data_IF_654475824979
#
_entry.id   IF_654475824979
#
_cell.length_a   1.000
_cell.length_b   1.000
_cell.length_c   1.000
_cell.angle_alpha   90.00
_cell.angle_beta   90.00
_cell.angle_gamma   90.00
#
_symmetry.space_group_name_H-M   'P 1'
#
loop_
_entity.id
_entity.type
_entity.pdbx_description
1 polymer ?
#
# COMPACT_ATOMS: atom_id res chain seq x y z
N UNK A 1 -9.73 -77.71 -72.76
CA UNK A 1 -10.03 -78.44 -71.38
C UNK A 1 -10.24 -79.83 -71.34
N UNK A 2 -8.61 -80.63 -71.22
CA UNK A 2 -8.91 -81.92 -71.39
C UNK A 2 -10.13 -82.64 -70.33
N UNK A 3 -11.07 -83.09 -70.51
CA UNK A 3 -11.77 -83.88 -69.23
C UNK A 3 -11.77 -84.98 -68.92
N UNK A 4 -11.09 -85.98 -70.20
CA UNK A 4 -10.45 -86.84 -69.17
C UNK A 4 -9.07 -87.53 -70.05
N UNK A 5 -8.05 -88.18 -69.20
CA UNK A 5 -6.80 -88.76 -70.41
C UNK A 5 -7.06 -89.39 -70.68
N UNK A 6 -6.99 -89.94 -72.04
CA UNK A 6 -6.79 -91.20 -72.73
C UNK A 6 -6.24 -92.20 -71.43
N UNK A 7 -6.37 -93.64 -72.12
CA UNK A 7 -5.89 -94.72 -71.33
C UNK A 7 -4.54 -95.30 -71.32
N UNK A 8 -3.61 -95.21 -70.69
CA UNK A 8 -1.97 -95.71 -70.89
C UNK A 8 -2.18 -96.56 -71.77
N UNK A 9 -1.13 -97.08 -73.00
CA UNK A 9 -0.68 -97.99 -73.32
C UNK A 9 -0.53 -99.25 -72.53
N UNK A 10 -0.85 -99.88 -72.46
CA UNK A 10 -0.35 -101.28 -71.55
C UNK A 10 0.20 -102.28 -72.90
N UNK A 11 1.91 -102.55 -72.65
CA UNK A 11 2.39 -103.34 -73.76
C UNK A 11 2.03 -105.29 -73.01
N UNK A 12 1.64 -105.04 -71.60
CA UNK A 12 1.51 -106.71 -71.78
C UNK A 12 0.11 -106.72 -71.70
N UNK A 13 -1.25 -105.91 -72.35
CA UNK A 13 -2.34 -106.52 -72.50
C UNK A 13 -2.66 -105.84 -73.82
N UNK A 14 -1.97 -105.29 -74.27
CA UNK A 14 -2.69 -104.55 -75.88
C UNK A 14 -1.74 -105.21 -76.47
N UNK A 15 -3.07 -105.63 -78.05
CA UNK A 15 -2.08 -106.04 -79.63
C UNK A 15 -1.49 -104.87 -80.25
N UNK A 16 -0.15 -104.74 -80.63
CA UNK A 16 0.92 -104.08 -81.05
C UNK A 16 -0.23 -102.83 -81.97
N UNK A 17 -1.47 -102.81 -82.25
CA UNK A 17 -2.27 -102.11 -83.14
C UNK A 17 -2.90 -101.51 -81.61
N UNK A 18 -3.46 -101.94 -80.80
CA UNK A 18 -4.74 -101.22 -79.85
C UNK A 18 -3.26 -100.41 -79.25
N UNK A 19 -1.81 -101.08 -78.91
CA UNK A 19 -1.22 -100.44 -77.96
C UNK A 19 -0.59 -98.94 -78.99
N UNK A 20 -0.56 -99.21 -80.32
CA UNK A 20 0.09 -97.95 -81.38
C UNK A 20 -1.21 -96.85 -81.16
N UNK A 21 -2.40 -96.99 -80.81
CA UNK A 21 -4.03 -96.31 -80.76
C UNK A 21 -3.90 -95.42 -79.75
N UNK A 22 -3.47 -96.64 -78.49
CA UNK A 22 -3.22 -95.50 -76.85
C UNK A 22 -2.20 -94.47 -77.05
N UNK A 23 -1.06 -95.14 -77.47
CA UNK A 23 0.22 -94.64 -77.44
C UNK A 23 0.15 -92.94 -78.21
N UNK A 24 -0.09 -93.04 -79.41
CA UNK A 24 -0.58 -92.15 -80.24
C UNK A 24 -1.31 -91.29 -79.32
N UNK A 25 -2.76 -91.71 -78.98
CA UNK A 25 -3.76 -90.69 -77.72
C UNK A 25 -3.15 -90.40 -76.72
N UNK A 26 -2.04 -91.11 -75.92
CA UNK A 26 -1.44 -90.21 -75.11
C UNK A 26 0.08 -89.45 -75.67
N UNK A 27 0.31 -89.02 -76.44
CA UNK A 27 1.49 -88.59 -76.87
C UNK A 27 0.18 -87.08 -77.24
N UNK A 28 -0.92 -87.32 -78.04
CA UNK A 28 -1.18 -86.16 -78.60
C UNK A 28 -2.27 -85.40 -77.09
N UNK A 29 -2.39 -86.40 -75.84
CA UNK A 29 -2.67 -85.36 -75.03
C UNK A 29 -1.71 -84.80 -74.37
N UNK A 30 -0.09 -85.22 -74.38
CA UNK A 30 1.02 -84.73 -73.86
C UNK A 30 1.17 -83.37 -74.43
N UNK A 31 1.16 -83.45 -75.91
CA UNK A 31 1.21 -82.24 -76.75
C UNK A 31 0.36 -81.03 -76.77
N UNK A 32 -1.38 -81.24 -76.32
CA UNK A 32 -2.32 -80.32 -75.76
C UNK A 32 -2.28 -79.99 -74.08
N UNK A 33 -1.61 -80.89 -73.33
CA UNK A 33 -1.55 -80.52 -71.93
C UNK A 33 -0.32 -79.52 -71.90
N UNK A 34 0.52 -78.94 -72.89
CA UNK A 34 1.52 -78.24 -72.69
C UNK A 34 0.78 -76.37 -72.52
N UNK A 35 -0.02 -76.60 -73.98
CA UNK A 35 -0.51 -74.92 -74.28
C UNK A 35 -1.87 -74.50 -72.78
N UNK A 36 -2.28 -75.30 -72.27
CA UNK A 36 -3.22 -75.51 -71.05
C UNK A 36 -2.66 -75.26 -70.10
N UNK A 37 -1.25 -75.85 -69.61
CA UNK A 37 -0.70 -75.50 -68.67
C UNK A 37 0.26 -74.17 -68.64
N UNK A 38 0.78 -73.42 -69.77
CA UNK A 38 0.81 -72.30 -70.09
C UNK A 38 -0.28 -71.25 -69.81
N UNK A 39 -1.37 -71.49 -70.33
CA UNK A 39 -2.90 -70.57 -70.12
C UNK A 39 -3.25 -70.39 -68.58
N UNK A 40 -3.27 -71.58 -67.75
CA UNK A 40 -3.31 -71.79 -66.88
C UNK A 40 -2.20 -70.83 -65.68
N UNK A 41 -0.86 -71.10 -66.09
CA UNK A 41 -0.09 -70.33 -65.69
C UNK A 41 -0.23 -68.57 -65.69
N UNK A 42 -0.34 -68.69 -67.10
CA UNK A 42 -0.54 -67.24 -67.37
C UNK A 42 -2.25 -66.25 -66.43
N UNK A 43 -3.12 -67.28 -66.48
CA UNK A 43 -4.38 -66.62 -65.50
C UNK A 43 -3.81 -66.40 -64.18
N UNK A 44 -2.56 -67.75 -63.49
CA UNK A 44 -2.56 -67.31 -62.12
C UNK A 44 -1.98 -65.98 -61.92
N UNK A 45 -0.73 -65.96 -62.78
CA UNK A 45 0.04 -64.49 -63.45
C UNK A 45 -0.55 -62.97 -62.94
N UNK A 46 -1.91 -63.22 -63.58
CA UNK A 46 -2.42 -62.43 -63.68
C UNK A 46 -3.41 -62.05 -62.47
N UNK A 47 -4.04 -63.18 -61.58
CA UNK A 47 -4.87 -62.80 -60.59
C UNK A 47 -3.71 -62.57 -59.29
N UNK A 48 -2.60 -62.89 -59.26
CA UNK A 48 -1.97 -62.60 -58.27
C UNK A 48 -1.02 -60.94 -58.82
N UNK A 49 -0.86 -60.60 -60.09
CA UNK A 49 -0.74 -59.13 -60.57
C UNK A 49 -2.25 -58.19 -59.88
N UNK A 50 -3.36 -58.68 -59.90
CA UNK A 50 -4.28 -58.58 -59.56
C UNK A 50 -4.56 -57.88 -58.07
N UNK A 51 -4.63 -58.67 -56.98
CA UNK A 51 -4.61 -59.45 -55.46
C UNK A 51 -3.38 -58.25 -55.00
N UNK A 52 -1.87 -58.75 -55.84
CA UNK A 52 -1.30 -57.45 -55.34
C UNK A 52 -1.06 -55.65 -55.53
N UNK A 53 -2.35 -55.93 -56.49
CA UNK A 53 -2.53 -54.03 -56.94
C UNK A 53 -3.69 -53.84 -56.01
N UNK A 54 -4.58 -54.79 -55.54
CA UNK A 54 -6.00 -54.20 -54.04
C UNK A 54 -5.12 -54.58 -53.34
N UNK A 55 -3.94 -55.34 -52.64
CA UNK A 55 -3.78 -55.34 -51.16
C UNK A 55 -2.96 -53.46 -51.00
N UNK A 56 -2.05 -53.56 -52.26
CA UNK A 56 -1.48 -51.68 -52.44
C UNK A 56 -2.43 -50.74 -52.50
N UNK A 57 -3.53 -50.69 -52.97
CA UNK A 57 -4.73 -49.77 -52.70
C UNK A 57 -5.31 -50.06 -51.79
N UNK A 58 -5.73 -51.09 -51.09
CA UNK A 58 -6.11 -51.50 -49.65
C UNK A 58 -5.32 -50.72 -48.68
N UNK A 59 -3.77 -50.92 -48.66
CA UNK A 59 -2.73 -50.11 -47.45
C UNK A 59 -2.80 -48.86 -47.71
N UNK A 60 -2.82 -47.94 -48.81
CA UNK A 60 -2.96 -46.82 -49.36
C UNK A 60 -4.24 -45.64 -48.74
N UNK A 61 -5.35 -46.99 -49.07
CA UNK A 61 -6.47 -46.23 -48.22
C UNK A 61 -6.32 -46.97 -46.18
N UNK A 62 -6.00 -47.56 -46.19
CA UNK A 62 -5.86 -47.70 -44.44
C UNK A 62 -5.01 -46.46 -44.17
N UNK A 63 -3.65 -45.85 -44.83
CA UNK A 63 -2.92 -45.41 -44.51
C UNK A 63 -3.68 -43.55 -44.20
N UNK A 64 -4.20 -43.63 -45.25
CA UNK A 64 -5.06 -42.16 -45.52
C UNK A 64 -6.27 -41.84 -44.61
N UNK A 65 -6.87 -42.96 -43.88
CA UNK A 65 -8.00 -43.53 -43.21
C UNK A 65 -7.28 -42.58 -41.85
N UNK A 66 -5.84 -43.54 -41.66
CA UNK A 66 -5.30 -43.16 -40.29
C UNK A 66 -4.91 -41.75 -40.21
N UNK A 67 -4.14 -41.56 -41.25
CA UNK A 67 -4.01 -39.73 -41.41
C UNK A 67 -5.32 -39.15 -41.04
N UNK A 68 -6.12 -39.11 -41.46
CA UNK A 68 -7.43 -38.47 -41.30
C UNK A 68 -7.80 -38.57 -40.22
N UNK A 69 -7.89 -39.69 -38.99
CA UNK A 69 -8.33 -39.88 -37.88
C UNK A 69 -7.09 -39.59 -37.04
N UNK A 70 -6.29 -39.20 -37.24
CA UNK A 70 -5.39 -38.80 -36.84
C UNK A 70 -5.17 -36.81 -36.52
N UNK A 71 -5.72 -36.14 -37.79
CA UNK A 71 -5.60 -35.29 -37.85
C UNK A 71 -6.55 -34.86 -37.01
N UNK A 72 -8.09 -35.39 -37.55
CA UNK A 72 -9.54 -35.13 -36.63
C UNK A 72 -9.14 -35.09 -35.30
N UNK A 73 -8.38 -36.06 -34.21
CA UNK A 73 -8.04 -35.83 -33.04
C UNK A 73 -7.03 -34.95 -32.64
N UNK A 74 -6.18 -34.51 -33.46
CA UNK A 74 -5.40 -33.81 -33.72
C UNK A 74 -6.12 -32.08 -33.24
N UNK A 75 -7.49 -31.84 -34.13
CA UNK A 75 -8.37 -30.41 -34.48
C UNK A 75 -9.07 -30.80 -33.13
N UNK A 76 -9.23 -32.01 -32.55
CA UNK A 76 -10.35 -31.57 -31.55
C UNK A 76 -9.72 -31.15 -30.06
N UNK A 77 -8.50 -31.89 -30.12
CA UNK A 77 -7.41 -31.33 -28.99
C UNK A 77 -6.91 -30.11 -29.10
N UNK A 78 -7.01 -29.35 -30.12
CA UNK A 78 -6.55 -28.15 -30.12
C UNK A 78 -8.20 -27.09 -29.45
N UNK A 79 -9.49 -27.52 -30.20
CA UNK A 79 -10.23 -27.03 -29.78
C UNK A 79 -10.66 -26.97 -28.04
N UNK A 80 -10.30 -28.41 -27.94
CA UNK A 80 -10.86 -28.06 -25.86
C UNK A 80 -9.60 -27.55 -25.97
N UNK A 81 -8.05 -27.49 -25.95
CA UNK A 81 -7.21 -26.45 -25.09
C UNK A 81 -7.76 -24.78 -25.56
N UNK A 82 -8.41 -24.57 -26.57
CA UNK A 82 -8.78 -23.57 -26.75
C UNK A 82 -10.41 -23.01 -25.96
N UNK A 83 -11.31 -24.35 -25.80
CA UNK A 83 -12.23 -24.03 -24.71
C UNK A 83 -11.81 -23.71 -23.67
N UNK A 84 -10.94 -24.58 -22.87
CA UNK A 84 -9.89 -24.43 -21.62
C UNK A 84 -9.59 -23.10 -21.27
N UNK A 85 -8.95 -22.24 -22.06
CA UNK A 85 -7.60 -21.61 -21.86
C UNK A 85 -9.15 -19.97 -22.01
N UNK A 86 -10.51 -19.78 -22.52
CA UNK A 86 -11.36 -19.55 -23.08
C UNK A 86 -12.42 -19.45 -21.29
N UNK A 87 -12.60 -20.52 -20.41
CA UNK A 87 -12.82 -20.45 -19.57
C UNK A 87 -11.64 -20.10 -18.39
N UNK A 88 -10.70 -20.54 -18.24
CA UNK A 88 -9.77 -19.79 -17.47
C UNK A 88 -9.85 -17.86 -17.55
N UNK A 89 -9.78 -17.89 -18.78
CA UNK A 89 -9.86 -16.12 -18.84
C UNK A 89 -11.11 -15.40 -17.98
N UNK A 90 -12.70 -16.11 -18.56
CA UNK A 90 -13.61 -15.97 -18.12
C UNK A 90 -13.62 -15.60 -15.94
N UNK A 91 -13.03 -16.88 -15.80
CA UNK A 91 -12.34 -16.94 -14.54
C UNK A 91 -11.23 -15.67 -13.70
N UNK A 92 -10.58 -15.62 -14.37
CA UNK A 92 -9.52 -14.17 -14.36
C UNK A 92 -10.35 -13.15 -14.37
N UNK A 93 -10.94 -13.09 -15.14
CA UNK A 93 -11.58 -11.44 -15.39
C UNK A 93 -13.09 -11.45 -14.04
N UNK A 94 -13.44 -12.35 -13.53
CA UNK A 94 -14.52 -12.17 -12.40
C UNK A 94 -14.09 -12.53 -11.51
N UNK A 95 -12.85 -12.99 -11.52
CA UNK A 95 -11.96 -12.58 -10.26
C UNK A 95 -11.43 -11.39 -9.74
N UNK A 96 -10.82 -10.43 -11.17
CA UNK A 96 -10.60 -9.00 -11.29
C UNK A 96 -11.49 -8.15 -10.44
N UNK A 97 -12.84 -8.33 -11.30
CA UNK A 97 -14.15 -7.87 -10.91
C UNK A 97 -14.26 -7.30 -9.73
N UNK A 98 -14.25 -8.89 -9.08
CA UNK A 98 -14.69 -9.00 -8.04
C UNK A 98 -13.89 -8.34 -6.28
N UNK A 99 -12.45 -8.25 -7.17
CA UNK A 99 -11.48 -7.91 -6.78
C UNK A 99 -11.75 -6.23 -6.02
N UNK A 100 -11.70 -6.04 -7.74
CA UNK A 100 -11.88 -4.03 -7.85
C UNK A 100 -13.19 -4.01 -7.11
N UNK A 101 -14.00 -4.52 -7.03
CA UNK A 101 -15.44 -4.26 -5.91
C UNK A 101 -14.97 -4.18 -5.03
N UNK A 102 -14.33 -5.45 -4.26
CA UNK A 102 -13.96 -5.51 -2.80
C UNK A 102 -12.99 -4.26 -2.39
N UNK A 103 -11.95 -4.02 -3.41
CA UNK A 103 -11.04 -2.91 -3.05
C UNK A 103 -12.02 -1.08 -2.82
N UNK A 104 -12.88 -0.82 -4.00
CA UNK A 104 -14.03 -0.03 -4.04
C UNK A 104 -14.71 0.18 -2.46
N UNK A 105 -15.22 -1.31 -2.48
CA UNK A 105 -16.06 -1.18 -0.75
C UNK A 105 -15.06 -1.03 0.31
N UNK A 106 -14.34 -1.57 0.23
CA UNK A 106 -13.17 -0.83 1.74
C UNK A 106 -12.68 0.61 1.43
N UNK A 107 -12.25 1.09 0.60
CA UNK A 107 -12.27 2.63 0.19
C UNK A 107 -13.53 3.06 0.50
N UNK A 108 -14.55 3.02 0.18
CA UNK A 108 -15.69 3.80 0.33
C UNK A 108 -16.24 3.46 2.08
N UNK A 109 -16.00 2.48 2.62
CA UNK A 109 -16.41 2.58 3.82
C UNK A 109 -15.54 2.81 5.02
N UNK A 110 -13.99 2.89 5.20
CA UNK A 110 -13.16 2.91 5.79
C UNK A 110 -12.54 4.71 5.89
N UNK A 111 -12.39 5.34 4.76
CA UNK A 111 -11.83 6.32 3.75
C UNK A 111 -12.56 7.86 4.74
N UNK A 112 -12.18 8.08 6.43
CA UNK A 112 -12.64 9.22 6.75
C UNK A 112 -12.84 10.77 6.28
N UNK A 113 -12.32 10.66 4.76
CA UNK A 113 -11.63 11.60 3.96
C UNK A 113 -12.50 11.53 2.38
N UNK A 114 -13.82 11.75 2.50
CA UNK A 114 -14.81 11.65 1.15
C UNK A 114 -14.57 13.15 1.09
N UNK A 115 -13.44 13.50 0.15
CA UNK A 115 -13.37 14.88 -0.94
C UNK A 115 -13.07 14.61 -1.89
N UNK A 116 -12.99 14.57 -3.16
CA UNK A 116 -12.50 14.26 -4.36
C UNK A 116 -11.37 15.16 -4.99
N UNK A 117 -10.66 16.17 -3.59
CA UNK A 117 -9.33 16.45 -3.77
C UNK A 117 -8.84 16.27 -2.44
N UNK A 118 -8.87 15.37 -1.59
CA UNK A 118 -8.11 15.35 -0.04
C UNK A 118 -6.75 15.38 -0.71
N UNK A 119 -5.40 16.12 -0.52
CA UNK A 119 -4.17 16.12 -0.74
C UNK A 119 -3.78 16.22 0.86
N UNK A 120 -3.23 14.57 1.33
CA UNK A 120 -1.71 15.06 1.95
C UNK A 120 -0.56 14.64 1.50
N UNK A 121 -0.02 15.75 1.68
CA UNK A 121 1.44 15.67 1.36
C UNK A 121 2.52 15.99 1.76
N UNK A 122 3.38 14.91 1.85
CA UNK A 122 4.27 14.98 2.61
C UNK A 122 5.17 14.27 3.44
N UNK A 123 4.75 12.82 3.82
CA UNK A 123 5.77 12.06 4.25
C UNK A 123 5.74 10.91 3.52
N UNK A 124 7.11 11.02 3.19
CA UNK A 124 7.82 9.39 2.94
C UNK A 124 8.03 8.36 4.07
N UNK A 125 7.23 9.05 5.31
CA UNK A 125 7.15 7.96 7.04
C UNK A 125 6.25 8.01 6.92
N UNK A 126 5.82 6.80 7.13
CA UNK A 126 4.31 5.93 7.57
C UNK A 126 4.11 6.32 9.16
N UNK A 127 5.30 6.54 9.89
CA UNK A 127 4.82 6.99 11.08
C UNK A 127 4.83 8.35 11.78
N UNK A 128 4.64 9.48 10.75
CA UNK A 128 4.27 10.87 11.05
C UNK A 128 2.66 10.51 10.72
N UNK A 129 1.98 10.59 11.35
CA UNK A 129 0.64 10.94 11.34
C UNK A 129 -0.23 11.90 12.16
N UNK A 130 -0.98 12.40 11.30
CA UNK A 130 -2.20 13.54 12.22
C UNK A 130 -3.25 12.24 12.43
N UNK A 131 -3.87 13.04 13.91
CA UNK A 131 -5.05 11.94 13.97
C UNK A 131 -6.07 12.84 14.53
N UNK A 132 -7.68 12.96 13.76
CA UNK A 132 -8.56 13.69 14.10
C UNK A 132 -9.07 12.81 15.16
N UNK A 133 -9.63 12.54 16.39
CA UNK A 133 -10.29 11.77 17.91
C UNK A 133 -11.61 12.53 17.71
N UNK A 134 -12.77 12.12 17.08
CA UNK A 134 -14.47 12.52 16.88
C UNK A 134 -15.22 11.36 18.32
N UNK A 135 -14.80 10.64 18.01
CA UNK A 135 -15.13 8.95 18.91
C UNK A 135 -16.11 9.72 20.39
N UNK A 136 -15.13 9.98 20.68
CA UNK A 136 -15.30 10.49 22.56
C UNK A 136 -15.93 11.70 22.91
N UNK A 137 -15.83 12.75 22.35
CA UNK A 137 -16.29 13.88 22.20
C UNK A 137 -17.45 14.63 21.26
N UNK A 138 -17.86 13.60 20.57
CA UNK A 138 -18.73 14.51 19.86
C UNK A 138 -19.60 13.00 19.45
N UNK A 139 -21.43 13.75 20.56
CA UNK A 139 -22.01 12.54 20.26
C UNK A 139 -22.83 12.09 19.18
N UNK A 140 -22.93 10.98 19.36
CA UNK A 140 -23.73 10.24 18.04
C UNK A 140 -24.93 11.31 17.28
N UNK A 141 -24.59 11.07 16.04
CA UNK A 141 -25.81 11.40 15.16
C UNK A 141 -25.47 13.50 15.20
N UNK A 142 -24.10 13.89 15.73
CA UNK A 142 -24.36 14.92 15.93
C UNK A 142 -23.24 15.53 14.91
N UNK A 143 -22.86 16.65 14.33
CA UNK A 143 -22.30 17.29 13.36
C UNK A 143 -21.70 18.76 13.73
N UNK A 144 -20.22 18.12 14.00
CA UNK A 144 -19.65 19.68 14.47
C UNK A 144 -18.38 19.84 13.07
N UNK A 145 -19.03 21.48 12.66
CA UNK A 145 -18.15 21.21 11.69
C UNK A 145 -16.80 22.08 11.84
N UNK A 146 -15.90 21.62 11.58
CA UNK A 146 -15.05 22.68 11.27
C UNK A 146 -14.50 23.81 10.28
N UNK A 147 -14.61 24.60 10.69
CA UNK A 147 -14.50 25.81 9.89
C UNK A 147 -13.37 26.44 9.58
N UNK A 148 -12.44 26.37 8.20
CA UNK A 148 -10.98 27.27 8.28
C UNK A 148 -11.58 28.13 6.97
N UNK A 149 -11.10 29.39 7.69
CA UNK A 149 -10.82 30.57 6.73
C UNK A 149 -10.59 30.52 5.49
N UNK A 150 -10.71 31.35 4.44
CA UNK A 150 -10.00 31.18 3.19
C UNK A 150 -8.39 32.07 3.58
N UNK A 151 -7.78 31.42 4.22
CA UNK A 151 -6.53 32.15 4.40
C UNK A 151 -5.46 30.76 4.63
N UNK A 152 -4.61 30.54 4.07
CA UNK A 152 -3.20 30.00 4.73
C UNK A 152 -2.71 30.26 6.03
N UNK A 153 -2.36 29.40 6.64
CA UNK A 153 -1.93 29.41 8.10
C UNK A 153 -1.56 27.55 8.39
N UNK A 154 -1.12 28.08 9.34
CA UNK A 154 -0.25 26.61 10.51
C UNK A 154 -1.29 26.59 11.45
N UNK A 155 -1.62 25.54 12.23
CA UNK A 155 -2.15 24.90 12.95
C UNK A 155 -1.22 24.81 14.27
N UNK A 156 -1.86 25.83 15.42
CA UNK A 156 -0.66 25.82 16.34
C UNK A 156 -1.09 25.12 17.35
N UNK A 157 0.00 24.66 18.23
CA UNK A 157 -0.65 23.73 19.37
C UNK A 157 -0.48 24.44 20.34
N UNK A 158 -1.75 24.03 21.47
CA UNK A 158 -2.09 24.59 22.83
C UNK A 158 -0.30 25.61 23.12
N UNK A 159 0.42 24.47 23.05
CA UNK A 159 1.98 24.69 23.55
C UNK A 159 2.94 26.19 22.78
N UNK A 160 2.00 26.61 21.64
CA UNK A 160 2.63 27.59 20.68
C UNK A 160 1.77 28.89 21.56
N UNK A 161 0.93 28.72 21.87
CA UNK A 161 -0.11 29.95 22.77
C UNK A 161 0.84 30.05 24.12
N UNK A 162 1.25 29.51 24.26
CA UNK A 162 1.74 29.33 26.05
C UNK A 162 2.35 30.87 26.63
N UNK A 163 2.87 31.68 25.91
CA UNK A 163 2.65 33.64 26.06
C UNK A 163 1.64 33.95 26.10
N UNK A 164 0.61 33.65 25.36
CA UNK A 164 -1.03 33.85 25.67
C UNK A 164 -1.75 33.25 26.84
N UNK A 165 -1.92 32.63 27.21
CA UNK A 165 -2.43 31.86 28.05
C UNK A 165 -1.54 32.07 29.50
N UNK A 166 0.06 32.32 29.29
CA UNK A 166 0.55 32.62 30.52
C UNK A 166 0.54 33.92 30.79
N UNK A 167 0.31 35.06 30.08
CA UNK A 167 -0.38 36.46 30.03
C UNK A 167 -1.37 36.77 30.75
N UNK A 168 -2.95 35.73 30.65
CA UNK A 168 -3.91 35.91 31.51
C UNK A 168 -3.96 35.26 32.64
N UNK A 169 -3.21 34.38 33.43
CA UNK A 169 -2.92 33.84 34.33
C UNK A 169 -2.65 34.62 35.52
N UNK A 170 -3.29 34.81 36.71
CA UNK A 170 -2.72 35.05 38.41
C UNK A 170 -2.55 33.28 38.65
N UNK A 171 -1.15 34.44 39.51
CA UNK A 171 -0.49 33.04 40.57
C UNK A 171 -0.23 33.76 41.67
N UNK A 172 -0.98 33.39 42.51
CA UNK A 172 -0.46 33.30 43.52
C UNK A 172 0.58 33.09 44.39
N UNK A 173 1.79 32.91 44.38
CA UNK A 173 3.36 32.54 44.94
C UNK A 173 3.56 32.63 46.30
N UNK A 174 2.47 33.36 47.25
CA UNK A 174 2.19 33.18 48.43
C UNK A 174 3.29 33.99 49.60
N UNK A 175 4.37 33.63 50.21
CA UNK A 175 5.23 33.81 51.08
C UNK A 175 6.86 33.55 49.83
N UNK A 176 6.53 33.26 49.40
CA UNK A 176 8.16 33.61 48.24
C UNK A 176 7.85 34.68 47.76
N UNK A 177 9.74 34.78 47.39
CA UNK A 177 9.73 35.79 46.38
C UNK A 177 10.82 35.31 45.29
N UNK A 178 10.64 34.11 45.04
CA UNK A 178 10.99 33.50 43.80
C UNK A 178 10.09 33.54 43.01
N UNK A 179 10.26 34.53 41.50
CA UNK A 179 8.84 34.62 40.30
C UNK A 179 9.60 33.99 39.92
N UNK A 180 8.85 32.98 39.50
CA UNK A 180 8.82 32.05 38.44
C UNK A 180 8.45 32.45 36.82
N UNK A 181 9.04 33.12 35.69
CA UNK A 181 7.94 33.67 34.53
C UNK A 181 7.07 32.69 34.14
N UNK A 182 6.84 31.32 34.21
CA UNK A 182 6.20 30.32 33.12
C UNK A 182 5.08 30.68 34.48
N UNK A 183 4.90 30.65 35.62
CA UNK A 183 3.98 31.38 36.66
C UNK A 183 2.67 31.63 36.27
N UNK A 184 2.79 32.40 35.30
CA UNK A 184 1.54 33.66 34.77
C UNK A 184 2.21 35.17 34.98
N UNK A 185 1.18 35.79 33.98
CA UNK A 185 1.35 37.13 33.44
C UNK A 185 1.02 38.53 34.58
N UNK A 186 0.83 37.81 35.90
CA UNK A 186 0.69 38.47 36.96
C UNK A 186 0.64 37.60 38.31
N UNK A 187 1.72 38.13 39.33
CA UNK A 187 2.32 37.14 40.56
C UNK A 187 1.97 37.82 41.69
N UNK A 188 1.27 37.40 42.57
CA UNK A 188 1.08 37.90 44.14
C UNK A 188 2.35 37.40 44.91
N UNK A 189 2.86 38.21 45.88
CA UNK A 189 3.91 38.07 46.74
C UNK A 189 3.71 38.51 47.96
N UNK A 190 3.64 37.47 48.84
CA UNK A 190 3.47 38.50 50.52
C UNK A 190 4.44 37.52 51.33
N UNK A 191 5.89 37.86 51.16
CA UNK A 191 6.45 37.20 51.90
C UNK A 191 5.67 37.47 53.49
N UNK A 192 6.79 37.15 55.06
CA UNK A 192 6.36 37.14 55.62
C UNK A 192 7.30 38.02 56.35
N UNK A 193 7.24 39.08 57.37
CA UNK A 193 8.14 39.75 57.92
C UNK A 193 9.90 40.14 57.37
N UNK A 194 10.66 40.49 57.53
CA UNK A 194 12.21 39.87 57.64
C UNK A 194 12.74 40.48 56.24
N UNK A 195 14.27 40.26 56.15
CA UNK A 195 15.22 40.65 54.56
C UNK A 195 14.38 40.01 53.48
N UNK A 196 14.17 40.44 52.37
CA UNK A 196 13.39 39.87 51.51
C UNK A 196 14.34 40.33 49.84
N UNK A 197 14.42 38.86 49.33
CA UNK A 197 15.71 38.94 47.95
C UNK A 197 14.53 38.32 47.17
N UNK A 198 14.22 39.49 46.43
CA UNK A 198 13.52 38.89 44.85
C UNK A 198 14.40 38.33 43.76
N UNK A 199 14.08 37.04 43.30
CA UNK A 199 14.79 36.38 42.37
C UNK A 199 13.38 36.03 40.75
N UNK A 200 14.59 36.61 40.54
CA UNK A 200 13.47 35.66 38.78
C UNK A 200 14.28 34.62 38.34
N UNK A 201 13.11 33.68 37.64
CA UNK A 201 13.85 32.46 36.57
C UNK A 201 12.82 32.18 35.31
N UNK A 202 13.19 31.72 34.40
CA UNK A 202 12.70 30.97 33.43
C UNK A 202 12.24 32.44 32.51
N UNK A 203 13.40 33.24 32.49
CA UNK A 203 13.04 34.45 31.57
C UNK A 203 13.16 33.90 30.11
N UNK A 204 12.31 34.55 29.00
CA UNK A 204 12.75 34.11 27.49
C UNK A 204 13.97 34.25 27.21
N UNK A 205 14.39 33.85 26.07
CA UNK A 205 15.69 34.29 25.57
C UNK A 205 15.79 35.04 25.04
N UNK A 206 17.30 35.84 25.23
CA UNK A 206 17.79 37.32 24.63
C UNK A 206 17.17 37.59 23.22
N UNK A 207 16.31 38.55 22.75
CA UNK A 207 15.77 38.59 22.23
C UNK A 207 14.43 38.86 21.65
N UNK A 208 13.78 38.23 23.36
CA UNK A 208 12.62 38.39 23.21
C UNK A 208 12.49 39.28 24.32
N UNK A 209 10.89 39.84 24.09
CA UNK A 209 10.99 40.93 25.15
C UNK A 209 9.71 40.21 26.42
N UNK A 210 9.90 40.51 27.56
CA UNK A 210 8.95 39.92 28.08
C UNK A 210 8.72 40.51 29.61
N UNK A 211 7.42 40.64 29.93
CA UNK A 211 7.11 41.20 31.19
C UNK A 211 6.64 40.62 32.00
N UNK A 212 6.79 40.60 33.33
CA UNK A 212 5.64 40.20 34.52
C UNK A 212 5.40 41.30 35.16
N UNK A 213 3.93 41.37 35.38
CA UNK A 213 2.89 42.14 36.62
C UNK A 213 3.46 41.40 38.03
N UNK A 214 3.44 41.71 39.18
CA UNK A 214 3.84 41.88 39.77
C UNK A 214 3.01 43.03 41.28
N UNK A 215 2.06 41.71 42.35
CA UNK A 215 1.75 42.08 43.28
C UNK A 215 2.32 41.67 44.66
N UNK A 216 3.27 43.08 45.17
CA UNK A 216 3.75 43.16 46.11
C UNK A 216 3.15 43.34 47.32
N UNK A 217 3.03 42.05 48.42
CA UNK A 217 2.49 42.67 49.81
C UNK A 217 2.92 43.05 50.68
N UNK A 218 2.91 43.79 51.35
CA UNK A 218 3.75 44.32 52.97
C UNK A 218 5.45 44.13 52.62
N UNK A 219 5.97 44.42 51.11
CA UNK A 219 7.49 43.99 50.59
C UNK A 219 7.93 44.88 51.32
N UNK A 220 7.74 46.32 51.98
CA UNK A 220 9.03 47.29 52.64
C UNK A 220 9.22 46.64 54.12
N UNK A 221 8.14 45.81 54.64
CA UNK A 221 7.93 45.29 56.06
C UNK A 221 9.21 44.37 56.59
N UNK A 222 10.26 45.28 56.94
CA UNK A 222 11.40 44.56 57.72
C UNK A 222 12.62 45.04 56.46
N UNK A 223 11.99 46.14 55.83
CA UNK A 223 13.51 46.84 55.13
C UNK A 223 13.13 46.53 53.60
N UNK A 224 14.27 47.47 53.06
CA UNK A 224 13.99 47.55 51.41
C UNK A 224 14.06 46.24 50.82
N UNK A 225 13.34 45.75 49.79
CA UNK A 225 13.63 44.51 49.54
C UNK A 225 15.22 44.36 48.16
N UNK A 226 15.55 43.44 48.48
CA UNK A 226 17.10 43.41 47.64
C UNK A 226 16.54 42.94 46.23
N UNK A 227 17.20 43.08 44.98
CA UNK A 227 16.65 43.01 43.76
C UNK A 227 17.93 42.25 43.13
N UNK A 228 17.85 41.02 41.71
CA UNK A 228 19.04 40.68 41.30
C UNK A 228 19.67 41.66 41.45
N UNK A 229 21.16 41.24 40.93
CA UNK A 229 22.68 41.90 40.41
C UNK A 229 21.70 42.51 39.02
N UNK A 230 21.79 43.94 38.65
CA UNK A 230 21.82 44.61 37.02
C UNK A 230 20.44 45.11 37.37
N UNK A 231 19.49 44.56 38.02
CA UNK A 231 18.12 45.78 38.43
C UNK A 231 18.44 46.97 38.31
N UNK A 232 17.33 47.71 37.40
CA UNK A 232 17.53 49.37 37.22
C UNK A 232 15.54 49.45 37.51
N UNK A 233 15.82 50.56 38.38
CA UNK A 233 14.20 51.22 38.73
C UNK A 233 14.32 52.40 38.04
N UNK A 234 12.96 52.62 36.94
CA UNK A 234 12.48 53.55 36.14
C UNK A 234 11.87 54.43 37.59
N UNK A 235 12.63 55.68 37.29
CA UNK A 235 11.64 56.53 38.18
C UNK A 235 10.06 57.63 37.10
N UNK A 236 9.06 58.33 37.85
CA UNK A 236 8.28 58.68 37.31
C UNK A 236 8.09 59.57 35.73
N UNK A 237 9.51 60.07 36.13
CA UNK A 237 9.75 61.00 34.69
C UNK A 237 10.48 60.20 33.52
N UNK A 238 10.70 58.91 33.64
CA UNK A 238 11.02 58.03 33.01
C UNK A 238 13.05 57.89 33.09
N UNK A 239 13.56 58.54 33.96
CA UNK A 239 15.07 57.91 34.11
C UNK A 239 15.02 56.54 34.86
N UNK A 240 16.28 55.72 34.36
CA UNK A 240 16.74 55.05 34.49
C UNK A 240 17.58 55.29 35.76
N UNK A 241 17.40 54.32 36.92
CA UNK A 241 18.14 54.37 38.07
C UNK A 241 18.88 52.94 38.51
N UNK A 242 19.95 53.02 39.17
CA UNK A 242 20.69 51.67 39.72
C UNK A 242 19.58 51.23 40.72
N UNK A 243 19.29 51.91 41.93
CA UNK A 243 18.39 51.83 43.27
C UNK A 243 17.39 52.38 42.88
N UNK A 244 16.29 51.20 43.96
CA UNK A 244 14.68 52.04 44.28
C UNK A 244 14.80 53.75 44.80
N UNK A 245 15.98 53.84 45.72
CA UNK A 245 16.46 54.89 46.40
C UNK A 245 16.37 56.15 45.78
N UNK A 246 17.13 55.83 44.68
CA UNK A 246 17.42 56.85 44.07
C UNK A 246 16.38 57.44 42.42
N UNK A 247 15.85 56.32 42.61
CA UNK A 247 14.16 56.08 41.57
C UNK A 247 12.96 57.03 42.49
N UNK A 248 13.25 57.81 43.77
CA UNK A 248 12.37 58.05 44.71
C UNK A 248 11.73 56.96 45.12
N UNK A 249 11.50 55.31 45.00
CA UNK A 249 10.62 54.37 45.06
C UNK A 249 10.83 54.09 46.49
N UNK A 250 10.08 54.04 47.31
CA UNK A 250 10.11 54.25 48.81
C UNK A 250 8.36 53.07 48.97
N UNK A 251 8.90 51.39 49.52
CA UNK A 251 8.50 50.11 49.38
C UNK A 251 7.27 50.26 50.45
N UNK A 252 6.41 49.69 50.28
CA UNK A 252 4.98 49.81 51.60
C UNK A 252 5.45 48.58 52.32
N UNK A 253 5.53 49.34 53.59
CA UNK A 253 5.47 48.12 54.82
C UNK A 253 3.80 47.51 55.15
N UNK A 254 2.92 48.46 54.87
CA UNK A 254 1.69 47.94 54.53
C UNK A 254 1.14 48.51 53.12
N UNK A 255 0.37 47.47 52.61
CA UNK A 255 -0.56 47.25 51.51
C UNK A 255 0.44 46.57 50.45
N UNK A 256 0.21 47.29 48.67
CA UNK A 256 0.53 46.33 47.74
C UNK A 256 1.39 47.04 46.87
N UNK A 257 2.38 46.74 46.54
CA UNK A 257 3.19 47.61 45.84
C UNK A 257 2.80 46.95 44.28
N UNK A 258 2.02 47.41 43.08
CA UNK A 258 1.86 46.74 41.82
C UNK A 258 3.65 47.33 41.08
N UNK A 259 3.96 46.28 40.67
CA UNK A 259 5.31 46.48 39.67
C UNK A 259 5.15 45.60 38.67
N UNK A 260 5.65 46.43 37.37
CA UNK A 260 5.99 45.24 36.55
C UNK A 260 7.46 45.69 35.95
N UNK A 261 7.80 44.18 35.92
CA UNK A 261 9.49 44.23 35.54
C UNK A 261 9.27 43.40 33.90
N UNK A 262 10.44 44.03 33.48
CA UNK A 262 10.37 43.89 31.87
C UNK A 262 12.11 43.23 32.01
N UNK A 263 12.25 42.65 30.89
CA UNK A 263 13.94 42.32 30.37
C UNK A 263 13.58 42.17 28.81
N UNK A 264 14.75 42.41 27.92
CA UNK A 264 14.92 41.86 26.55
C UNK A 264 16.26 41.17 26.34
N UNK A 265 16.53 40.55 27.40
CA UNK A 265 18.18 39.98 27.57
C UNK A 265 18.11 38.86 28.28
N UNK A 266 17.37 38.34 28.78
CA UNK A 266 17.13 37.03 29.22
C UNK A 266 17.20 36.93 30.68
N UNK A 267 16.95 38.30 31.31
CA UNK A 267 16.53 38.46 32.82
C UNK A 267 17.56 38.91 33.09
N UNK A 268 19.09 38.83 32.41
CA UNK A 268 20.70 39.88 32.79
C UNK A 268 20.23 40.76 33.09
N UNK A 269 19.03 41.92 32.76
CA UNK A 269 18.54 43.27 32.90
C UNK A 269 17.16 43.27 33.53
N UNK A 270 17.20 43.31 34.01
CA UNK A 270 15.85 43.97 35.12
C UNK A 270 15.70 45.01 35.00
N UNK A 271 14.49 45.95 33.92
CA UNK A 271 13.72 47.12 34.30
C UNK A 271 12.41 47.12 34.99
N UNK A 272 12.56 47.97 36.17
CA UNK A 272 11.45 47.42 37.42
C UNK A 272 11.19 48.62 37.54
N UNK A 273 9.58 49.06 37.51
CA UNK A 273 8.57 50.43 37.19
C UNK A 273 7.73 49.92 38.39
N UNK A 274 7.93 50.77 39.44
CA UNK A 274 6.63 50.67 40.23
C UNK A 274 5.08 51.41 40.03
N UNK A 275 4.29 51.14 39.72
CA UNK A 275 2.87 51.37 39.57
C UNK A 275 1.89 52.02 41.13
N UNK A 276 1.74 53.07 41.20
CA UNK A 276 1.02 53.38 42.05
C UNK A 276 0.04 54.49 41.49
N UNK A 277 -0.96 54.08 42.38
CA UNK A 277 -2.16 55.28 42.25
C UNK A 277 -2.12 56.40 44.05
#
# INVERSE_FOLDING_TARGET
MITALPAAPNPATDTPTVFSEKAAAFVAAQQVMVPELNAFRTQANALETNVNAKEASSDAAKTAAEAARDAALGHKNTAQFAADASMSYRDQSQASAAAAAGSAATASSIVAFVDTNSIAKGSVDASKQVRFECDALIPTGTVIPLTVPGAGGTIALLSDLQELTRSMTYYDNGTSTAIAYANGGTQRVAPASGAKTMSFTGWPASGKQAVQFLELVNIGSGGTPAWPAGARFIRYDGVIQTTAAAANITWQTGGTDYVMVSTRDGGTTLIVSVLRG
#
